data_IF_327197763544
#
_entry.id   IF_327197763544
#
_cell.length_a   1.000
_cell.length_b   1.000
_cell.length_c   1.000
_cell.angle_alpha   90.00
_cell.angle_beta   90.00
_cell.angle_gamma   90.00
#
_symmetry.space_group_name_H-M   'P 1'
#
loop_
_entity.id
_entity.type
_entity.pdbx_description
1 polymer ?
#
# COMPACT_ATOMS: atom_id res chain seq x y z
N UNK A 1 -5.42 -15.78 75.03
CA UNK A 1 -4.93 -14.34 75.24
C UNK A 1 -3.86 -14.67 74.13
N UNK A 2 -3.33 -14.27 73.33
CA UNK A 2 -2.27 -13.74 72.24
C UNK A 2 -1.81 -15.29 70.76
N UNK A 3 -2.48 -14.45 70.01
CA UNK A 3 -1.98 -14.77 68.92
C UNK A 3 -0.37 -13.81 68.77
N UNK A 4 0.43 -14.27 67.42
CA UNK A 4 0.25 -15.15 66.09
C UNK A 4 1.81 -15.56 65.68
N UNK A 5 1.71 -16.19 64.92
CA UNK A 5 2.69 -17.30 63.80
C UNK A 5 3.55 -15.96 63.05
N UNK A 6 4.83 -15.74 63.35
CA UNK A 6 5.56 -15.00 62.71
C UNK A 6 6.48 -15.95 61.89
N UNK A 7 6.12 -16.50 60.76
CA UNK A 7 6.71 -16.83 59.90
C UNK A 7 7.16 -15.74 58.77
N UNK A 8 8.16 -15.08 58.86
CA UNK A 8 9.30 -14.18 58.15
C UNK A 8 8.80 -13.88 56.88
N UNK A 9 9.01 -12.27 56.75
CA UNK A 9 9.21 -11.74 55.23
C UNK A 9 10.63 -12.18 54.75
N UNK A 10 10.74 -12.33 53.52
CA UNK A 10 11.73 -12.44 52.68
C UNK A 10 11.20 -12.68 51.11
N UNK A 11 11.30 -11.12 50.45
CA UNK A 11 11.08 -11.17 49.50
C UNK A 11 12.55 -11.40 48.54
N UNK A 12 12.10 -12.30 47.86
CA UNK A 12 13.56 -12.48 46.57
C UNK A 12 12.66 -13.02 45.31
N UNK A 13 11.41 -12.35 44.75
CA UNK A 13 11.28 -12.99 43.01
C UNK A 13 12.13 -12.34 42.58
N UNK A 14 13.14 -13.25 41.64
CA UNK A 14 14.14 -13.51 41.24
C UNK A 14 13.29 -13.40 39.63
N UNK A 15 12.62 -12.07 39.09
CA UNK A 15 12.50 -11.81 37.96
C UNK A 15 13.40 -11.98 36.89
N UNK A 16 13.40 -13.09 36.33
CA UNK A 16 14.86 -13.69 35.21
C UNK A 16 14.08 -13.05 34.04
N UNK A 17 14.69 -11.36 33.92
CA UNK A 17 14.52 -11.20 32.49
C UNK A 17 13.35 -10.51 32.07
N UNK A 18 12.99 -9.64 31.33
CA UNK A 18 12.31 -9.14 30.24
C UNK A 18 12.96 -8.89 29.26
N UNK A 19 12.77 -10.07 28.60
CA UNK A 19 12.85 -9.64 27.10
C UNK A 19 11.63 -9.59 26.62
N UNK A 20 10.74 -8.31 26.16
CA UNK A 20 10.88 -8.31 25.09
C UNK A 20 10.75 -8.85 23.66
N UNK A 21 10.02 -9.13 22.94
CA UNK A 21 9.21 -7.93 22.23
C UNK A 21 7.18 -8.60 22.10
N UNK A 22 6.85 -7.90 22.31
CA UNK A 22 6.22 -6.74 21.42
C UNK A 22 5.82 -7.55 20.35
N UNK A 23 4.71 -7.93 20.40
CA UNK A 23 3.65 -7.79 19.29
C UNK A 23 3.99 -8.09 18.19
N UNK A 24 3.71 -9.63 17.67
CA UNK A 24 3.42 -9.81 16.03
C UNK A 24 2.54 -9.35 15.73
N UNK A 25 1.75 -9.00 16.35
CA UNK A 25 0.81 -7.79 15.42
C UNK A 25 1.16 -7.16 14.23
N UNK A 26 0.96 -7.25 12.97
CA UNK A 26 0.40 -6.10 11.83
C UNK A 26 2.00 -5.91 11.21
N UNK A 27 2.75 -6.92 10.96
CA UNK A 27 2.93 -6.27 9.06
C UNK A 27 2.17 -7.02 8.49
N UNK A 28 1.12 -7.10 8.36
CA UNK A 28 0.70 -6.93 7.18
C UNK A 28 1.73 -6.33 5.97
N UNK A 29 2.47 -7.27 5.52
CA UNK A 29 3.46 -6.86 4.16
C UNK A 29 2.50 -5.96 3.16
N UNK A 30 2.45 -4.46 3.59
CA UNK A 30 2.10 -3.50 2.91
C UNK A 30 2.65 -3.84 2.03
N UNK A 31 1.87 -4.64 0.51
CA UNK A 31 2.15 -4.91 -0.35
C UNK A 31 2.73 -3.63 -1.24
N UNK A 32 4.56 -3.13 -1.49
CA UNK A 32 4.66 -2.29 -1.95
C UNK A 32 3.91 -1.69 -3.03
N UNK A 33 3.42 -0.88 -2.62
CA UNK A 33 2.70 -0.37 -3.83
C UNK A 33 2.88 0.49 -4.11
N UNK A 34 3.15 0.97 -5.29
CA UNK A 34 3.28 2.22 -6.29
C UNK A 34 1.96 3.78 -5.86
N UNK A 35 2.64 4.45 -4.93
CA UNK A 35 1.69 5.37 -4.41
C UNK A 35 0.97 6.23 -5.36
N UNK A 36 2.03 6.71 -6.66
CA UNK A 36 1.33 7.11 -8.03
C UNK A 36 0.18 6.06 -8.37
N UNK A 37 0.20 4.86 -8.52
CA UNK A 37 -0.66 3.60 -9.48
C UNK A 37 -1.84 3.99 -8.42
N UNK A 38 -1.01 3.87 -7.04
CA UNK A 38 -2.70 3.78 -6.29
C UNK A 38 -3.49 5.29 -6.35
N UNK A 39 -2.97 6.13 -6.19
CA UNK A 39 -3.57 7.16 -6.25
C UNK A 39 -3.90 7.63 -7.28
N UNK A 40 -3.57 7.22 -8.83
CA UNK A 40 -4.76 7.17 -10.21
C UNK A 40 -5.82 6.21 -10.31
N UNK A 41 -5.16 5.25 -9.44
CA UNK A 41 -6.23 4.10 -9.72
C UNK A 41 -7.55 4.77 -8.72
N UNK A 42 -7.20 4.90 -7.67
CA UNK A 42 -8.46 5.78 -6.40
C UNK A 42 -8.86 7.10 -7.56
N UNK A 43 -8.73 8.19 -7.69
CA UNK A 43 -9.26 8.64 -8.56
C UNK A 43 -9.72 8.36 -10.26
N UNK A 44 -9.67 7.15 -10.54
CA UNK A 44 -10.11 6.84 -11.66
C UNK A 44 -11.59 5.72 -11.25
N UNK A 45 -11.33 5.68 -10.11
CA UNK A 45 -13.06 4.97 -9.02
C UNK A 45 -13.32 5.67 -8.41
N UNK A 46 -13.07 6.91 -7.54
CA UNK A 46 -13.91 8.32 -7.34
C UNK A 46 -14.65 9.05 -8.26
N UNK A 47 -14.22 9.54 -9.64
CA UNK A 47 -14.73 10.12 -10.97
C UNK A 47 -14.97 9.65 -11.80
N UNK A 48 -15.77 9.41 -12.65
CA UNK A 48 -16.41 8.96 -13.67
C UNK A 48 -15.49 9.74 -14.74
N UNK A 49 -14.17 10.21 -14.62
CA UNK A 49 -13.35 10.79 -15.73
C UNK A 49 -13.09 9.52 -16.25
N UNK A 50 -13.27 9.19 -17.75
CA UNK A 50 -12.74 8.43 -18.66
C UNK A 50 -10.93 8.56 -18.58
N UNK A 51 -10.75 7.27 -17.38
CA UNK A 51 -9.44 7.17 -16.90
C UNK A 51 -8.96 5.60 -18.73
N UNK A 52 -7.77 5.94 -19.09
CA UNK A 52 -7.11 5.30 -19.80
C UNK A 52 -5.83 4.40 -19.15
N UNK A 53 -5.50 3.04 -19.15
CA UNK A 53 -4.46 3.01 -18.69
C UNK A 53 -3.39 1.83 -19.76
N UNK A 54 -2.42 2.29 -19.91
CA UNK A 54 -1.00 0.85 -20.33
C UNK A 54 -0.24 0.39 -19.62
N UNK A 55 -0.30 -0.66 -20.13
CA UNK A 55 1.06 -1.43 -20.12
C UNK A 55 2.24 -1.93 -21.06
N UNK A 56 3.16 -1.35 -20.60
CA UNK A 56 3.90 -1.34 -21.86
C UNK A 56 3.80 -1.01 -23.32
N UNK A 57 2.83 0.09 -23.18
CA UNK A 57 2.37 0.74 -24.32
C UNK A 57 1.17 0.37 -24.94
N UNK A 58 0.96 -0.97 -24.23
CA UNK A 58 -0.63 -1.64 -24.22
C UNK A 58 -2.01 -1.14 -23.88
N UNK A 59 -3.15 -0.69 -24.74
CA UNK A 59 -3.87 -0.50 -23.68
C UNK A 59 -4.75 -1.82 -23.01
N UNK A 60 -4.98 -1.03 -21.25
CA UNK A 60 -5.23 -2.62 -20.42
C UNK A 60 -5.99 -2.12 -19.75
N UNK A 61 -7.21 -3.15 -19.05
CA UNK A 61 -7.92 -2.88 -18.08
C UNK A 61 -7.67 -2.35 -16.43
N UNK A 62 -8.08 -1.82 -16.29
CA UNK A 62 -7.75 -1.37 -14.31
C UNK A 62 -7.73 -3.11 -14.01
N UNK A 63 -8.32 -3.75 -14.12
CA UNK A 63 -8.59 -5.19 -13.23
C UNK A 63 -6.65 -5.67 -13.74
N UNK A 64 -6.26 -5.45 -15.36
CA UNK A 64 -4.64 -6.05 -15.50
C UNK A 64 -3.91 -5.71 -14.64
N UNK A 65 -3.90 -4.04 -14.69
CA UNK A 65 -3.20 -3.39 -13.94
C UNK A 65 -3.15 -3.45 -12.49
N UNK A 66 -3.70 -3.57 -11.94
CA UNK A 66 -4.04 -4.06 -10.47
C UNK A 66 -3.01 -5.36 -9.96
N UNK A 67 -3.05 -6.28 -10.79
CA UNK A 67 -2.85 -7.98 -10.92
C UNK A 67 -1.54 -7.47 -11.68
N UNK A 68 -0.79 -6.35 -11.39
CA UNK A 68 0.77 -6.17 -12.47
C UNK A 68 0.99 -6.16 -10.91
N UNK A 69 2.35 -7.25 -10.43
CA UNK A 69 3.34 -7.11 -9.00
C UNK A 69 4.13 -5.91 -9.24
N UNK A 70 3.89 -5.37 -8.19
CA UNK A 70 4.90 -4.01 -8.21
C UNK A 70 6.07 -4.06 -8.45
N UNK A 71 7.28 -5.47 -7.73
CA UNK A 71 8.36 -5.51 -7.91
C UNK A 71 8.65 -5.31 -9.48
N UNK A 72 8.10 -5.98 -10.84
CA UNK A 72 7.93 -5.76 -12.05
C UNK A 72 7.84 -4.82 -12.69
N UNK A 73 7.16 -3.26 -11.62
CA UNK A 73 7.05 -2.08 -12.11
C UNK A 73 8.44 -1.62 -12.10
N UNK A 74 8.73 -1.00 -13.65
CA UNK A 74 10.16 0.12 -13.92
C UNK A 74 9.85 1.51 -13.46
N UNK A 75 8.75 2.29 -13.99
CA UNK A 75 8.04 3.11 -13.96
C UNK A 75 6.40 3.30 -13.68
N UNK A 76 5.89 4.41 -13.63
CA UNK A 76 4.67 4.83 -13.37
C UNK A 76 4.67 6.32 -14.28
N UNK A 77 4.00 6.33 -15.13
CA UNK A 77 3.50 8.17 -15.53
C UNK A 77 2.26 8.62 -15.62
N UNK A 78 1.73 9.84 -15.24
CA UNK A 78 0.41 9.92 -15.17
C UNK A 78 0.25 11.05 -16.03
N UNK A 79 -0.07 11.25 -16.96
CA UNK A 79 -0.67 12.35 -17.30
C UNK A 79 -2.53 12.43 -17.47
N UNK A 80 -2.48 13.45 -16.35
CA UNK A 80 -3.71 14.39 -16.44
C UNK A 80 -4.03 15.82 -17.34
N UNK A 81 -4.95 15.60 -17.64
CA UNK A 81 -5.79 17.19 -18.28
C UNK A 81 -4.87 17.97 -19.15
N UNK A 82 -4.19 19.04 -18.87
CA UNK A 82 -3.12 19.86 -19.24
C UNK A 82 -2.10 18.61 -20.21
N UNK A 83 -1.54 17.73 -20.02
CA UNK A 83 -0.49 17.04 -20.49
C UNK A 83 -1.28 15.85 -21.60
N UNK A 84 -2.49 15.87 -21.23
CA UNK A 84 -2.89 14.99 -22.56
C UNK A 84 -3.53 15.58 -24.21
N UNK A 85 -3.41 14.93 -25.21
CA UNK A 85 -3.30 15.31 -26.37
C UNK A 85 -4.54 15.22 -26.41
N UNK A 86 -4.91 16.18 -27.56
CA UNK A 86 -6.36 17.18 -27.67
C UNK A 86 -7.45 15.52 -28.25
N UNK A 87 -6.62 14.77 -29.13
CA UNK A 87 -7.28 13.71 -29.18
C UNK A 87 -8.35 12.61 -28.36
N UNK A 88 -7.44 12.98 -27.16
CA UNK A 88 -7.65 12.02 -26.12
C UNK A 88 -8.98 12.63 -25.14
N UNK A 89 -8.51 14.36 -25.08
CA UNK A 89 -9.65 15.28 -23.98
C UNK A 89 -11.06 15.11 -25.30
N UNK A 90 -11.04 15.18 -26.84
CA UNK A 90 -12.11 15.21 -27.04
C UNK A 90 -12.94 13.85 -27.04
N UNK A 91 -12.17 13.08 -26.54
CA UNK A 91 -13.04 11.58 -26.29
C UNK A 91 -13.82 11.81 -24.61
N UNK A 92 -13.10 12.57 -24.27
CA UNK A 92 -13.83 12.73 -22.70
C UNK A 92 -12.56 11.81 -21.83
N UNK A 93 -11.58 11.71 -22.05
CA UNK A 93 -10.27 11.49 -21.52
C UNK A 93 -9.79 12.33 -20.40
N UNK A 94 -9.80 12.07 -19.18
CA UNK A 94 -8.97 13.30 -18.41
C UNK A 94 -7.48 12.68 -17.60
N UNK A 95 -7.54 11.82 -17.66
CA UNK A 95 -6.21 11.17 -17.06
C UNK A 95 -5.77 9.85 -17.86
N UNK A 96 -4.28 9.27 -18.26
CA UNK A 96 -4.05 8.65 -18.80
C UNK A 96 -2.78 7.77 -17.63
N UNK A 97 -2.63 6.99 -17.77
CA UNK A 97 -1.68 6.00 -16.95
C UNK A 97 -0.77 5.20 -17.57
N UNK A 98 0.19 5.45 -17.49
CA UNK A 98 0.98 4.34 -18.47
C UNK A 98 2.16 3.50 -17.13
N UNK A 99 2.38 2.80 -17.20
CA UNK A 99 3.02 1.62 -16.30
C UNK A 99 4.03 0.94 -17.24
N UNK A 100 5.35 1.09 -17.20
CA UNK A 100 6.62 0.31 -17.47
C UNK A 100 7.18 -1.11 -16.76
N UNK A 101 6.52 -1.84 -17.46
CA UNK A 101 7.53 -2.86 -16.89
C UNK A 101 9.01 -3.47 -16.54
N UNK A 102 9.77 -3.99 -15.67
CA UNK A 102 10.89 -4.48 -15.69
C UNK A 102 10.82 -5.79 -16.52
N UNK A 103 11.82 -5.29 -17.83
CA UNK A 103 12.21 -6.78 -18.55
C UNK A 103 13.36 -7.52 -18.14
#
# INVERSE_FOLDING_TARGET
MKFPNLKLFAITVFTLGAMTFANAQQAETKTQENSLLVAALKKAEESASKSIFYIDKEESSIEAVKKVPYENIKNVMVLTDDKIKKKFKEKGITQIVMINTKK
#
